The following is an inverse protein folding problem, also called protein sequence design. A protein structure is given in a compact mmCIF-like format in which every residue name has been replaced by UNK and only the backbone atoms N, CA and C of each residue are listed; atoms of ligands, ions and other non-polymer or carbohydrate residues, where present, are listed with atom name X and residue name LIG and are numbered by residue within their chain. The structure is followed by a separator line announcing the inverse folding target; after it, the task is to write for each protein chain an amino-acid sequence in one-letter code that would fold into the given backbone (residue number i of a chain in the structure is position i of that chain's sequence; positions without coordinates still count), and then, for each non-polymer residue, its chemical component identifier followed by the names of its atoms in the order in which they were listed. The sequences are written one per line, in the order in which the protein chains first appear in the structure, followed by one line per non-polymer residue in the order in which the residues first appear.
data_IF_069743692365
#
_entry.id   IF_069743692365
#
_cell.length_a   1.000
_cell.length_b   1.000
_cell.length_c   1.000
_cell.angle_alpha   90.00
_cell.angle_beta   90.00
_cell.angle_gamma   90.00
#
_symmetry.space_group_name_H-M   'P 1'
#
loop_
_entity.id
_entity.type
_entity.pdbx_description
1 polymer ?
#
# COMPACT_ATOMS: atom_id res chain seq x y z
N UNK A 1 -28.56 1.12 2.99
CA UNK A 1 -27.51 1.23 3.21
C UNK A 1 -26.75 2.47 2.73
N UNK A 2 -25.69 2.65 3.15
CA UNK A 2 -25.19 3.93 2.39
C UNK A 2 -24.86 3.60 0.66
N UNK A 3 -24.98 4.69 0.27
CA UNK A 3 -23.88 4.62 -1.15
C UNK A 3 -22.53 4.43 -1.06
N UNK A 4 -22.09 5.14 -0.35
CA UNK A 4 -20.48 4.83 0.15
C UNK A 4 -20.22 3.38 0.33
N UNK A 5 -21.36 2.72 1.22
CA UNK A 5 -20.41 1.47 1.47
C UNK A 5 -20.78 0.24 0.17
N UNK A 6 -21.71 0.77 -0.31
CA UNK A 6 -22.00 -0.36 -1.45
C UNK A 6 -20.89 0.08 -2.66
N UNK A 7 -20.11 0.91 -2.77
CA UNK A 7 -18.85 1.47 -3.50
C UNK A 7 -17.54 0.59 -2.93
N UNK A 8 -17.81 0.62 -1.94
CA UNK A 8 -16.87 -0.44 -1.19
C UNK A 8 -16.89 -1.48 -0.97
N UNK A 9 -17.80 -1.77 -1.33
CA UNK A 9 -18.42 -3.37 -1.27
C UNK A 9 -18.35 -3.86 -3.11
N UNK A 10 -18.42 -3.24 -3.53
CA UNK A 10 -18.32 -3.73 -5.32
C UNK A 10 -16.74 -3.26 -5.56
N UNK A 11 -15.93 -2.32 -4.82
CA UNK A 11 -14.45 -2.25 -4.89
C UNK A 11 -14.01 -3.60 -4.33
N UNK A 12 -13.91 -4.40 -3.29
CA UNK A 12 -14.13 -5.71 -2.68
C UNK A 12 -14.51 -7.11 -3.59
N UNK A 13 -15.54 -6.74 -4.39
CA UNK A 13 -15.79 -7.81 -5.38
C UNK A 13 -14.85 -7.97 -6.46
N UNK A 14 -14.61 -6.64 -7.27
CA UNK A 14 -14.16 -5.92 -8.08
C UNK A 14 -12.60 -6.70 -7.77
N UNK A 15 -11.89 -6.27 -6.76
CA UNK A 15 -10.80 -7.07 -6.43
C UNK A 15 -10.60 -8.04 -6.49
N UNK A 16 -11.65 -8.98 -5.86
CA UNK A 16 -11.58 -10.43 -5.97
C UNK A 16 -11.34 -10.95 -7.18
N UNK A 17 -12.03 -10.63 -8.14
CA UNK A 17 -12.47 -10.78 -9.94
C UNK A 17 -11.04 -10.55 -10.44
N UNK A 18 -10.81 -9.02 -10.04
CA UNK A 18 -9.57 -9.10 -10.83
C UNK A 18 -7.73 -9.77 -10.36
N UNK A 19 -8.18 -10.28 -8.81
CA UNK A 19 -6.81 -10.63 -8.39
C UNK A 19 -6.84 -12.75 -8.60
N UNK A 20 -8.67 -13.34 -9.41
CA UNK A 20 -8.79 -14.55 -9.26
C UNK A 20 -8.62 -14.77 -10.78
N UNK A 21 -9.02 -13.60 -11.63
CA UNK A 21 -8.36 -14.05 -13.29
C UNK A 21 -6.75 -13.85 -13.54
N UNK A 22 -6.18 -13.50 -12.44
CA UNK A 22 -4.58 -13.44 -12.60
C UNK A 22 -4.12 -15.02 -12.72
N UNK A 23 -3.52 -15.04 -13.94
CA UNK A 23 -3.19 -16.78 -13.77
C UNK A 23 -2.02 -17.11 -13.12
N UNK A 24 -2.10 -18.01 -12.74
CA UNK A 24 -0.68 -18.71 -11.73
C UNK A 24 0.04 -18.88 -12.54
N UNK A 25 1.46 -18.40 -12.56
CA UNK A 25 2.66 -18.46 -13.37
C UNK A 25 3.21 -20.19 -12.11
N UNK A 26 3.73 -21.16 -13.11
CA UNK A 26 4.27 -22.33 -12.10
C UNK A 26 5.61 -21.16 -11.64
N UNK A 27 5.69 -21.55 -10.73
CA UNK A 27 7.31 -21.43 -9.60
C UNK A 27 8.73 -21.67 -10.54
N UNK A 28 8.94 -20.37 -11.04
CA UNK A 28 10.73 -21.37 -11.81
C UNK A 28 11.59 -20.20 -10.77
N UNK A 29 12.12 -21.41 -10.08
CA UNK A 29 13.49 -20.54 -8.95
C UNK A 29 13.82 -20.01 -9.91
N UNK A 30 14.38 -18.79 -9.41
CA UNK A 30 15.64 -17.34 -9.80
C UNK A 30 16.51 -17.82 -9.69
N UNK A 31 17.51 -17.79 -9.75
CA UNK A 31 18.98 -17.92 -9.42
C UNK A 31 19.22 -16.60 -7.92
N UNK A 32 19.70 -17.15 -7.23
CA UNK A 32 20.14 -16.58 -5.79
C UNK A 32 21.18 -14.83 -6.56
N UNK A 33 20.72 -13.96 -6.49
CA UNK A 33 21.71 -12.66 -6.63
C UNK A 33 23.00 -12.87 -5.66
N UNK A 34 24.14 -12.66 -5.72
CA UNK A 34 24.92 -12.61 -4.90
C UNK A 34 24.89 -11.37 -4.61
N UNK A 35 24.41 -12.21 -3.13
CA UNK A 35 24.30 -11.09 -1.97
C UNK A 35 25.83 -10.81 -1.36
N UNK A 36 26.00 -9.25 -1.03
CA UNK A 36 27.02 -9.29 0.09
C UNK A 36 26.64 -9.75 1.37
N UNK A 37 27.46 -9.96 2.36
CA UNK A 37 27.06 -10.55 3.76
C UNK A 37 26.12 -9.17 4.43
N UNK A 38 25.55 -9.78 4.66
CA UNK A 38 24.43 -9.02 5.44
C UNK A 38 23.95 -7.29 5.39
N UNK A 39 23.94 -6.90 4.25
CA UNK A 39 24.31 -5.27 4.28
C UNK A 39 22.97 -4.58 4.58
N UNK A 40 23.16 -3.66 5.82
CA UNK A 40 21.89 -2.97 6.12
C UNK A 40 21.38 -2.31 5.32
N UNK A 41 22.32 -2.19 4.00
CA UNK A 41 21.81 -1.43 2.38
C UNK A 41 20.40 -2.08 2.24
N UNK A 42 20.63 -3.33 2.32
CA UNK A 42 19.83 -4.73 1.42
C UNK A 42 18.49 -3.82 2.08
N UNK A 43 18.03 -3.68 3.09
CA UNK A 43 16.61 -3.02 3.44
C UNK A 43 16.46 -2.01 3.08
N UNK A 44 17.41 -0.91 3.30
CA UNK A 44 16.78 0.35 2.37
C UNK A 44 16.43 0.07 1.30
N UNK A 45 17.49 -0.66 0.29
CA UNK A 45 17.17 -0.85 -1.17
C UNK A 45 15.83 -1.67 -1.42
N UNK A 46 15.70 -2.60 -0.26
CA UNK A 46 13.74 -2.82 -0.65
C UNK A 46 13.07 -2.18 -0.22
N UNK A 47 12.87 -1.40 0.56
CA UNK A 47 12.03 -0.16 1.34
C UNK A 47 11.96 0.95 -0.51
N UNK A 48 13.19 1.18 -0.64
CA UNK A 48 13.31 2.35 -1.77
C UNK A 48 12.90 1.36 -3.28
N UNK A 49 13.12 0.40 -3.75
CA UNK A 49 12.73 -0.24 -5.10
C UNK A 49 11.84 -1.25 -4.73
N UNK A 50 11.95 -1.82 -3.63
CA UNK A 50 11.15 -2.80 -3.40
C UNK A 50 11.75 -4.23 -4.02
N UNK A 51 12.94 -3.84 -3.95
CA UNK A 51 14.19 -5.44 -4.15
C UNK A 51 14.18 -6.02 -3.34
N UNK A 52 13.49 -7.35 -2.74
CA UNK A 52 13.93 -7.90 -1.67
C UNK A 52 14.65 -9.24 -2.14
N UNK A 53 15.52 -9.59 -3.30
CA UNK A 53 16.15 -10.25 -3.69
C UNK A 53 17.46 -10.56 -2.55
N UNK A 54 17.97 -9.59 -2.05
CA UNK A 54 19.33 -9.83 -0.91
C UNK A 54 18.58 -9.62 0.62
N UNK A 55 17.42 -10.05 0.71
CA UNK A 55 17.06 -9.51 2.41
C UNK A 55 16.76 -10.92 2.90
N UNK A 56 17.71 -11.36 4.27
CA UNK A 56 17.88 -12.30 4.62
C UNK A 56 16.01 -13.32 4.98
N UNK A 57 16.29 -14.63 4.77
CA UNK A 57 14.60 -15.24 5.53
C UNK A 57 14.12 -14.95 6.78
N UNK A 58 15.23 -14.18 7.90
CA UNK A 58 14.47 -14.11 8.94
C UNK A 58 13.90 -12.56 8.74
N UNK A 59 14.29 -11.36 8.11
CA UNK A 59 13.81 -10.32 7.76
C UNK A 59 12.19 -10.20 6.96
N UNK A 60 12.71 -11.00 6.26
CA UNK A 60 11.15 -11.20 5.07
C UNK A 60 9.92 -12.21 5.98
N UNK A 61 10.36 -12.83 6.86
CA UNK A 61 9.64 -13.69 8.09
C UNK A 61 8.72 -12.65 8.77
N UNK A 62 9.79 -11.65 9.47
CA UNK A 62 9.59 -10.56 10.70
C UNK A 62 8.80 -9.71 10.04
N UNK A 63 8.51 -9.38 8.59
CA UNK A 63 8.10 -7.75 7.79
C UNK A 63 6.27 -9.23 7.46
N UNK A 64 6.87 -10.35 7.21
CA UNK A 64 5.24 -11.16 6.88
C UNK A 64 4.55 -11.20 8.29
N UNK A 65 4.79 -11.32 9.03
CA UNK A 65 4.36 -11.61 10.46
C UNK A 65 3.65 -10.28 10.90
N UNK A 66 4.51 -9.03 10.53
CA UNK A 66 3.82 -7.74 10.85
C UNK A 66 2.89 -7.35 9.63
N UNK A 67 3.00 -7.72 8.83
CA UNK A 67 1.65 -7.25 7.86
C UNK A 67 2.55 -6.21 7.15
N UNK A 68 4.21 -5.89 6.82
CA UNK A 68 5.02 -4.76 6.18
C UNK A 68 5.43 -5.02 5.34
N UNK A 69 5.28 -6.47 4.62
CA UNK A 69 5.90 -6.49 3.05
C UNK A 69 5.50 -5.66 1.93
N UNK A 70 4.15 -4.98 2.23
CA UNK A 70 3.55 -4.11 1.28
C UNK A 70 4.38 -2.45 1.13
N UNK A 71 5.07 -2.30 2.34
CA UNK A 71 5.74 -1.54 2.44
C UNK A 71 7.47 -1.24 2.19
N UNK A 72 7.72 -2.36 1.32
CA UNK A 72 8.61 -2.97 0.26
C UNK A 72 8.05 -3.27 -0.85
N UNK A 73 7.40 -2.30 -1.51
CA UNK A 73 6.80 -2.57 -3.08
C UNK A 73 6.47 -0.76 -2.74
N UNK A 74 7.00 0.25 -3.65
CA UNK A 74 6.65 1.56 -4.17
C UNK A 74 5.65 1.72 -4.62
N UNK A 75 4.82 2.45 -3.29
CA UNK A 75 3.45 2.86 -2.79
C UNK A 75 2.77 3.90 -2.91
N UNK A 76 1.85 4.18 -3.10
CA UNK A 76 1.55 5.62 -3.05
C UNK A 76 1.65 5.97 -1.67
N UNK A 77 2.53 5.59 -0.62
CA UNK A 77 2.84 5.85 0.52
C UNK A 77 4.08 6.58 0.42
N UNK A 78 5.02 6.04 -0.47
CA UNK A 78 6.36 6.28 -0.79
C UNK A 78 6.25 7.23 -1.62
N UNK A 79 5.03 7.59 -2.54
CA UNK A 79 4.62 8.86 -3.34
C UNK A 79 4.36 10.19 -2.37
N UNK A 80 3.68 9.64 -1.22
CA UNK A 80 3.71 10.70 -0.44
C UNK A 80 4.59 11.15 0.33
N UNK A 81 5.62 10.43 0.59
CA UNK A 81 6.66 10.89 0.85
C UNK A 81 7.74 11.42 0.24
N UNK A 82 7.80 11.17 -1.05
CA UNK A 82 8.52 12.56 -2.23
C UNK A 82 7.73 13.47 -2.65
N UNK A 83 5.83 13.39 -2.00
CA UNK A 83 5.76 15.01 -2.09
C UNK A 83 5.70 15.67 -1.03
N UNK A 84 6.21 15.15 -0.02
CA UNK A 84 6.70 15.95 0.98
C UNK A 84 7.79 15.99 0.91
N UNK A 85 8.81 15.59 0.33
CA UNK A 85 10.18 15.95 0.33
C UNK A 85 10.06 17.43 -0.92
N UNK A 86 9.11 17.28 -1.69
CA UNK A 86 8.95 18.30 -2.77
C UNK A 86 8.31 19.53 -2.77
N UNK A 87 7.63 19.56 -1.53
CA UNK A 87 6.62 20.72 -0.50
C UNK A 87 6.66 21.53 -1.04
N UNK A 88 7.64 21.91 0.37
CA UNK A 88 8.36 23.02 -0.53
C UNK A 88 8.34 23.99 -1.66
N UNK A 89 8.99 23.16 -2.53
CA UNK A 89 8.67 23.59 -3.84
C UNK A 89 7.77 23.84 -4.77
N UNK A 90 6.77 22.46 -4.25
CA UNK A 90 5.18 22.56 -5.00
C UNK A 90 4.28 23.59 -4.13
N UNK A 91 4.40 24.58 -2.86
CA UNK A 91 3.87 25.59 -2.50
C UNK A 91 4.02 27.06 -3.18
N UNK A 92 6.22 26.99 -3.21
CA UNK A 92 6.43 28.53 -3.77
C UNK A 92 6.12 28.40 -4.96
N UNK A 93 5.88 27.46 -6.00
CA UNK A 93 4.89 27.60 -7.28
C UNK A 93 3.61 27.70 -7.28
N UNK A 94 2.81 27.03 -6.04
CA UNK A 94 1.35 27.40 -6.38
C UNK A 94 1.04 27.87 -6.75
N UNK A 95 1.51 29.67 -6.81
CA UNK A 95 1.08 30.81 -7.26
C UNK A 95 0.88 31.07 -9.25
N UNK A 96 2.16 30.18 -9.42
CA UNK A 96 2.66 29.90 -10.59
C UNK A 96 1.85 28.84 -11.46
N UNK A 97 0.19 29.46 -11.84
CA UNK A 97 -0.16 27.96 -12.39
C UNK A 97 0.25 27.13 -13.18
N UNK A 98 0.99 27.74 -14.74
CA UNK A 98 1.95 27.41 -15.52
C UNK A 98 3.04 26.13 -15.46
N UNK A 99 4.05 26.81 -13.85
CA UNK A 99 5.11 26.19 -13.96
C UNK A 99 4.61 24.95 -12.85
N UNK A 100 3.47 25.37 -11.97
CA UNK A 100 3.26 24.08 -11.30
C UNK A 100 2.53 23.14 -11.86
N UNK A 101 2.04 23.47 -13.35
CA UNK A 101 1.55 22.42 -13.77
C UNK A 101 2.71 21.94 -14.24
N UNK A 102 3.43 22.31 -15.39
CA UNK A 102 4.93 21.74 -15.97
C UNK A 102 5.30 20.77 -14.84
N UNK A 103 5.79 21.23 -13.67
CA UNK A 103 6.75 20.38 -12.59
C UNK A 103 5.82 18.76 -12.44
N UNK A 104 4.54 19.22 -12.41
CA UNK A 104 3.47 18.01 -12.35
C UNK A 104 4.11 16.87 -13.14
N UNK A 105 3.71 17.67 -14.93
CA UNK A 105 3.56 16.85 -16.01
C UNK A 105 4.86 15.91 -15.94
N UNK A 106 6.64 16.93 -15.73
CA UNK A 106 7.83 16.65 -15.64
C UNK A 106 8.01 14.89 -14.64
N UNK A 107 6.91 15.49 -12.87
CA UNK A 107 7.00 14.28 -12.64
C UNK A 107 6.10 13.25 -12.94
N UNK A 108 5.21 13.24 -13.64
CA UNK A 108 4.80 11.97 -14.16
C UNK A 108 5.15 11.44 -15.40
N UNK A 109 6.04 12.36 -16.09
CA UNK A 109 6.96 11.50 -17.25
C UNK A 109 7.90 11.07 -16.78
N UNK A 110 8.21 11.66 -15.71
CA UNK A 110 9.59 10.63 -15.02
C UNK A 110 9.33 9.76 -14.23
N UNK A 111 7.99 9.49 -13.76
CA UNK A 111 7.74 7.78 -12.80
C UNK A 111 7.19 7.36 -14.46
N UNK A 112 6.59 7.78 -15.06
CA UNK A 112 6.30 6.71 -16.31
C UNK A 112 7.07 5.80 -16.99
N UNK A 113 8.54 6.72 -17.09
CA UNK A 113 9.44 6.08 -17.66
C UNK A 113 10.19 4.72 -17.44
N UNK A 114 9.84 4.92 -15.79
CA UNK A 114 10.28 3.82 -14.65
C UNK A 114 8.99 2.22 -14.23
N UNK A 115 9.11 1.23 -14.94
CA UNK A 115 8.53 0.08 -14.88
C UNK A 115 8.31 -0.42 -13.82
N UNK A 116 9.24 -0.26 -13.06
CA UNK A 116 9.00 -0.50 -11.40
C UNK A 116 8.18 0.44 -10.10
N UNK A 117 7.58 1.45 -11.40
CA UNK A 117 6.79 2.61 -10.26
C UNK A 117 5.54 2.68 -10.69
N UNK A 118 4.47 1.56 -10.90
CA UNK A 118 3.47 1.39 -11.40
C UNK A 118 2.54 2.40 -10.63
N UNK A 119 2.25 2.19 -9.09
CA UNK A 119 1.69 2.88 -8.19
C UNK A 119 1.83 4.36 -8.22
N UNK A 120 3.30 4.56 -8.53
CA UNK A 120 3.79 6.49 -8.49
C UNK A 120 2.87 7.02 -9.80
N UNK A 121 2.86 6.21 -10.97
CA UNK A 121 2.52 6.76 -12.19
C UNK A 121 1.17 6.80 -12.03
N UNK A 122 0.16 5.48 -11.01
CA UNK A 122 -1.27 5.92 -10.85
C UNK A 122 -1.18 7.32 -9.91
N UNK A 123 -0.67 7.53 -9.08
CA UNK A 123 -0.90 8.98 -8.10
C UNK A 123 -0.09 10.29 -8.85
N UNK A 124 0.73 10.26 -9.78
CA UNK A 124 1.19 11.32 -10.49
C UNK A 124 -0.28 11.96 -11.63
N UNK A 125 -0.43 10.79 -12.32
CA UNK A 125 -1.70 10.69 -13.41
C UNK A 125 -2.84 11.09 -12.62
N UNK A 126 -3.20 10.93 -11.15
CA UNK A 126 -4.39 11.32 -11.03
C UNK A 126 -4.17 12.74 -10.35
N UNK A 127 -2.95 13.18 -9.62
CA UNK A 127 -2.74 14.78 -9.20
C UNK A 127 -2.42 15.63 -10.47
N UNK A 128 -1.97 14.98 -11.81
CA UNK A 128 -1.90 15.66 -13.39
C UNK A 128 -3.34 15.82 -13.79
N UNK A 129 -4.26 14.90 -13.63
CA UNK A 129 -6.17 14.78 -13.87
C UNK A 129 -6.49 15.97 -12.95
N UNK A 130 -6.17 15.55 -11.96
CA UNK A 130 -6.97 16.83 -11.09
C UNK A 130 -6.25 18.46 -11.49
N UNK A 131 -5.35 18.31 -11.87
CA UNK A 131 -4.68 19.68 -12.51
C UNK A 131 -5.53 20.02 -13.86
N UNK A 132 -5.43 19.46 -14.85
CA UNK A 132 -6.23 19.51 -15.87
C UNK A 132 -7.63 19.74 -15.99
N UNK A 133 -8.57 19.38 -15.03
CA UNK A 133 -9.96 19.41 -14.77
C UNK A 133 -10.16 19.93 -13.49
N UNK A 134 -9.99 20.97 -12.97
CA UNK A 134 -9.81 20.97 -11.56
C UNK A 134 -11.69 20.81 -10.62
N UNK A 135 -12.40 20.97 -11.73
CA UNK A 135 -13.86 20.65 -11.37
C UNK A 135 -14.24 19.21 -11.00
N UNK A 136 -13.26 18.26 -11.30
CA UNK A 136 -14.17 17.36 -11.75
C UNK A 136 -14.06 16.47 -10.07
N UNK A 137 -15.00 15.58 -9.85
CA UNK A 137 -15.07 15.09 -8.79
C UNK A 137 -14.08 14.17 -8.21
N UNK A 138 -13.57 14.12 -7.20
CA UNK A 138 -12.41 13.80 -6.72
C UNK A 138 -12.58 12.05 -6.90
N UNK A 139 -13.91 11.24 -6.89
CA UNK A 139 -14.47 9.94 -6.67
C UNK A 139 -14.17 9.75 -8.24
N UNK A 140 -15.16 10.62 -8.95
CA UNK A 140 -14.39 10.42 -10.66
C UNK A 140 -13.10 10.31 -10.95
N UNK A 141 -12.08 11.03 -10.42
CA UNK A 141 -10.75 11.27 -10.94
C UNK A 141 -9.95 10.03 -11.19
N UNK A 142 -10.59 9.71 -9.71
CA UNK A 142 -10.21 8.20 -9.06
C UNK A 142 -10.30 7.01 -9.89
N UNK A 143 -11.69 6.84 -10.78
CA UNK A 143 -12.02 6.09 -11.18
C UNK A 143 -11.31 6.10 -12.91
N UNK A 144 -11.48 7.77 -13.26
CA UNK A 144 -10.98 7.75 -14.43
C UNK A 144 -8.81 7.28 -14.98
N UNK A 145 -8.72 7.67 -13.49
CA UNK A 145 -7.33 7.62 -13.14
C UNK A 145 -6.88 6.42 -13.29
N UNK A 146 -7.82 4.96 -13.50
CA UNK A 146 -7.45 3.37 -13.22
C UNK A 146 -7.89 3.10 -14.40
N UNK A 147 -9.46 3.39 -14.94
CA UNK A 147 -9.53 3.19 -16.26
C UNK A 147 -8.34 3.44 -17.34
N UNK A 148 -8.14 4.63 -17.17
CA UNK A 148 -6.44 5.34 -18.13
C UNK A 148 -5.31 4.39 -17.93
N UNK A 149 -4.87 4.30 -16.64
CA UNK A 149 -4.28 3.01 -16.27
C UNK A 149 -4.47 1.50 -17.06
N UNK A 150 -5.61 1.28 -16.42
CA UNK A 150 -5.76 -0.42 -17.51
C UNK A 150 -5.53 -0.09 -18.84
N UNK A 151 -5.91 0.87 -19.78
CA UNK A 151 -5.79 1.33 -20.97
C UNK A 151 -4.24 0.77 -21.22
N UNK A 152 -3.65 1.52 -20.64
CA UNK A 152 -2.26 1.71 -21.05
C UNK A 152 -1.60 -0.17 -20.52
N UNK A 153 -2.39 -0.54 -20.26
CA UNK A 153 -1.63 -2.30 -19.80
C UNK A 153 -1.04 -2.27 -18.64
N UNK A 154 -1.38 -1.27 -17.49
CA UNK A 154 -0.52 -1.72 -16.39
C UNK A 154 -0.75 -3.09 -15.68
N UNK A 155 -2.36 -3.03 -15.73
CA UNK A 155 -2.89 -4.76 -15.49
C UNK A 155 -2.33 -5.91 -15.83
N UNK A 156 -2.22 -5.88 -17.06
CA UNK A 156 -1.04 -6.87 -17.50
C UNK A 156 0.07 -6.46 -17.00
N UNK A 157 1.12 -5.66 -16.64
CA UNK A 157 2.22 -5.61 -16.44
C UNK A 157 2.33 -6.46 -15.25
N UNK A 158 1.80 -5.78 -13.86
CA UNK A 158 1.83 -5.85 -12.68
C UNK A 158 0.12 -6.29 -12.58
N UNK A 159 -0.48 -6.95 -12.19
CA UNK A 159 -1.95 -7.11 -11.72
C UNK A 159 -1.97 -6.94 -10.26
N UNK A 160 -1.25 -7.21 -9.43
CA UNK A 160 -1.30 -7.57 -7.82
C UNK A 160 -1.26 -6.17 -7.34
N UNK A 161 -0.45 -5.03 -7.93
CA UNK A 161 0.01 -3.76 -7.86
C UNK A 161 -1.44 -3.17 -7.92
N UNK A 162 -1.99 -3.34 -9.34
CA UNK A 162 -3.03 -2.75 -9.80
C UNK A 162 -4.36 -3.11 -8.73
N UNK A 163 -4.49 -4.14 -8.62
CA UNK A 163 -5.65 -4.39 -7.95
C UNK A 163 -5.64 -3.93 -6.17
N UNK A 164 -3.98 -4.31 -5.76
CA UNK A 164 -4.02 -3.38 -4.19
C UNK A 164 -4.26 -2.15 -4.45
N UNK A 165 -3.80 -1.26 -5.41
CA UNK A 165 -3.63 0.37 -5.72
C UNK A 165 -5.49 0.52 -5.63
N UNK A 166 -6.11 -0.58 -6.57
CA UNK A 166 -8.01 0.31 -6.78
C UNK A 166 -8.12 -0.39 -5.01
N UNK A 167 -7.88 -1.35 -4.55
CA UNK A 167 -8.34 -1.73 -3.16
C UNK A 167 -8.00 -1.04 -1.88
N UNK A 168 -7.06 -0.38 -2.05
CA UNK A 168 -6.25 0.45 -0.65
C UNK A 168 -6.70 1.99 -0.78
N UNK A 169 -6.63 2.27 -2.12
CA UNK A 169 -7.18 4.08 -2.66
C UNK A 169 -8.94 3.79 -2.64
N UNK A 170 -9.24 3.36 -3.13
CA UNK A 170 -10.44 3.84 -3.08
C UNK A 170 -11.24 3.66 -1.30
N UNK A 171 -11.02 2.64 -0.85
CA UNK A 171 -11.19 2.58 0.67
C UNK A 171 -11.01 4.05 0.91
N UNK A 172 -9.67 4.61 0.98
CA UNK A 172 -8.95 5.81 1.37
C UNK A 172 -10.12 7.02 0.93
N UNK A 173 -10.64 6.70 -0.25
CA UNK A 173 -11.06 8.29 -1.54
C UNK A 173 -12.58 7.83 -0.48
N UNK A 174 -13.85 6.94 -0.81
CA UNK A 174 -14.86 6.63 -0.33
C UNK A 174 -15.24 6.31 0.91
N UNK A 175 -14.43 6.66 1.79
CA UNK A 175 -14.73 5.86 3.45
C UNK A 175 -14.62 7.55 4.06
N UNK A 176 -16.49 7.83 4.73
CA UNK A 176 -16.62 9.23 5.16
C UNK A 176 -15.94 9.59 6.03
N UNK A 177 -15.57 8.70 6.94
CA UNK A 177 -15.19 9.05 7.95
C UNK A 177 -13.89 8.06 8.62
N UNK A 178 -12.32 8.83 9.52
CA UNK A 178 -11.37 7.99 9.75
C UNK A 178 -11.75 6.86 10.65
N UNK A 179 -12.45 6.96 11.41
CA UNK A 179 -12.79 5.51 11.98
C UNK A 179 -13.29 4.64 10.72
N UNK A 180 -14.40 4.78 9.89
CA UNK A 180 -14.83 4.15 8.77
C UNK A 180 -13.78 3.54 8.30
N UNK A 181 -12.89 4.42 7.64
CA UNK A 181 -11.58 4.14 6.76
C UNK A 181 -10.94 3.10 7.49
N UNK A 182 -10.55 3.15 8.87
CA UNK A 182 -9.94 2.37 9.54
C UNK A 182 -10.07 1.01 9.67
N UNK A 183 -11.35 0.54 9.99
CA UNK A 183 -12.01 -0.46 9.91
C UNK A 183 -12.18 -1.02 8.24
N UNK A 184 -12.44 -0.06 7.31
CA UNK A 184 -12.25 -0.72 5.75
C UNK A 184 -10.83 -1.23 5.31
N UNK A 185 -9.99 -0.80 6.18
CA UNK A 185 -8.50 -0.36 5.57
C UNK A 185 -8.00 -2.15 6.40
N UNK A 186 -8.42 -2.08 7.85
CA UNK A 186 -8.12 -3.75 8.63
C UNK A 186 -9.21 -4.60 7.45
N UNK A 187 -10.40 -4.74 7.33
CA UNK A 187 -11.00 -5.21 6.32
C UNK A 187 -9.84 -5.81 4.93
N UNK A 188 -9.97 -5.16 4.59
CA UNK A 188 -8.86 -4.45 3.39
C UNK A 188 -7.44 -6.08 3.45
N UNK A 189 -6.97 -5.47 5.05
CA UNK A 189 -5.94 -6.26 5.11
C UNK A 189 -6.42 -7.83 5.40
N UNK A 190 -7.30 -8.03 5.81
CA UNK A 190 -7.61 -9.32 5.74
C UNK A 190 -8.28 -10.09 4.31
N UNK A 191 -9.01 -9.83 3.40
CA UNK A 191 -9.13 -9.75 2.23
C UNK A 191 -7.99 -10.08 1.61
N UNK A 192 -6.22 -9.81 1.58
CA UNK A 192 -5.45 -9.76 1.22
C UNK A 192 -4.92 -10.90 1.55
N UNK A 193 -5.08 -10.72 2.90
CA UNK A 193 -4.26 -12.35 3.89
C UNK A 193 -4.82 -13.49 3.52
N UNK A 194 -6.29 -13.22 2.79
CA UNK A 194 -7.31 -14.53 2.69
C UNK A 194 -6.64 -14.72 1.30
N UNK A 195 -6.49 -13.89 -0.09
CA UNK A 195 -6.23 -14.52 -0.97
C UNK A 195 -4.12 -14.49 -1.28
N UNK A 196 -3.68 -13.87 -0.57
CA UNK A 196 -2.52 -14.63 -0.64
C UNK A 196 -1.98 -15.51 0.44
N UNK A 197 -3.15 -16.61 0.99
CA UNK A 197 -3.30 -17.40 2.53
C UNK A 197 -1.73 -17.29 2.96
N UNK A 198 -1.86 -16.14 3.73
CA UNK A 198 -0.92 -15.70 4.84
C UNK A 198 -1.72 -15.44 5.95
N UNK A 199 -1.21 -15.51 6.57
CA UNK A 199 -1.57 -15.17 8.52
C UNK A 199 -2.23 -14.50 8.35
N UNK A 200 -3.29 -14.09 9.37
CA UNK A 200 -3.26 -12.55 9.98
C UNK A 200 -3.63 -13.03 11.28
N UNK A 201 -3.02 -11.90 11.91
CA UNK A 201 -3.11 -11.48 13.42
C UNK A 201 -4.02 -10.19 13.62
N UNK A 202 -4.55 -9.62 14.63
CA UNK A 202 -4.67 -8.32 14.72
C UNK A 202 -4.01 -7.53 15.84
N UNK A 203 -3.25 -8.11 16.22
CA UNK A 203 -2.23 -7.03 16.93
C UNK A 203 -1.34 -6.91 16.04
N UNK A 204 -0.65 -7.40 15.11
CA UNK A 204 0.41 -7.16 13.84
C UNK A 204 -0.46 -6.44 13.13
N UNK A 205 -1.84 -6.56 12.58
CA UNK A 205 -2.30 -5.68 11.97
C UNK A 205 -2.26 -4.06 12.05
N UNK A 206 -2.82 -4.18 13.51
CA UNK A 206 -2.39 -2.53 14.42
C UNK A 206 -1.45 -2.10 14.47
N UNK A 207 -0.63 -2.89 14.64
CA UNK A 207 1.20 -2.09 14.48
C UNK A 207 1.64 -1.93 13.36
N UNK A 208 0.79 -2.96 12.64
CA UNK A 208 1.46 -2.65 11.27
C UNK A 208 0.83 -1.47 10.29
N UNK A 209 -0.45 -1.46 10.54
CA UNK A 209 -0.65 0.45 10.66
C UNK A 209 -0.58 1.42 11.16
N UNK A 210 0.11 1.26 12.42
CA UNK A 210 1.05 2.45 13.04
C UNK A 210 2.39 2.82 12.14
N UNK A 211 3.01 1.64 11.78
CA UNK A 211 4.45 1.47 11.38
C UNK A 211 3.91 2.12 9.52
N UNK A 212 3.26 1.78 9.16
CA UNK A 212 2.40 2.22 7.91
C UNK A 212 2.57 3.64 8.41
N UNK A 213 1.63 4.40 9.02
CA UNK A 213 1.02 5.82 9.12
C UNK A 213 2.39 6.45 9.78
N UNK A 214 3.43 5.73 9.75
CA UNK A 214 4.48 6.56 10.52
C UNK A 214 5.97 6.75 9.21
N UNK A 215 5.36 5.44 8.09
CA UNK A 215 6.62 5.07 7.07
C UNK A 215 6.71 6.68 6.23
N UNK A 216 5.52 7.05 5.87
CA UNK A 216 5.94 8.44 5.30
C UNK A 216 6.98 9.61 5.83
N UNK A 217 6.88 9.54 6.88
CA UNK A 217 8.30 10.23 7.67
C UNK A 217 9.49 9.71 7.58
N UNK A 218 9.43 8.30 7.94
CA UNK A 218 10.60 7.23 7.68
C UNK A 218 11.24 6.82 6.06
N UNK A 219 10.44 7.01 6.04
CA UNK A 219 10.87 6.86 3.92
C UNK A 219 12.13 8.02 3.76
N UNK A 220 12.00 9.13 3.82
CA UNK A 220 13.20 10.00 3.34
C UNK A 220 14.83 9.36 4.25
N UNK A 221 14.56 9.32 5.48
CA UNK A 221 15.71 8.12 6.07
C UNK A 221 16.31 6.88 5.41
N UNK A 222 15.03 6.39 5.06
CA UNK A 222 15.68 5.16 4.25
C UNK A 222 16.09 5.72 2.39
N UNK A 223 15.69 6.48 2.10
CA UNK A 223 15.87 7.16 0.48
C UNK A 223 17.53 7.62 0.88
N UNK A 224 17.94 8.51 1.65
CA UNK A 224 19.45 8.56 2.03
C UNK A 224 20.12 8.06 2.68
N UNK A 225 20.05 7.25 3.61
CA UNK A 225 20.91 6.10 3.89
C UNK A 225 21.08 4.57 2.73
N UNK A 226 19.93 4.88 1.52
CA UNK A 226 20.23 4.37 0.18
C UNK A 226 21.27 4.62 -0.74
N UNK A 227 21.29 6.52 -0.64
CA UNK A 227 21.89 6.85 -1.50
C UNK A 227 23.41 7.62 -1.24
N UNK A 228 23.11 7.66 0.50
CA UNK A 228 24.61 8.16 0.81
C UNK A 228 25.22 6.79 1.21
N UNK A 229 26.63 6.23 1.11
CA UNK A 229 26.99 5.15 2.00
C UNK A 229 27.13 5.41 3.47
N UNK A 230 26.07 6.16 4.04
CA UNK A 230 26.28 6.82 5.74
C UNK A 230 26.41 5.44 6.59
N UNK A 231 26.70 5.61 7.70
CA UNK A 231 27.14 4.73 8.79
C UNK A 231 25.44 5.08 9.54
N UNK A 232 24.67 5.48 9.35
CA UNK A 232 24.08 5.68 10.54
C UNK A 232 22.64 4.28 10.60
N UNK A 233 22.85 3.92 11.61
CA UNK A 233 22.39 3.23 12.77
C UNK A 233 20.84 3.14 12.93
N UNK A 234 20.16 4.08 12.48
CA UNK A 234 18.95 4.06 12.52
C UNK A 234 18.16 3.29 11.80
N UNK A 235 17.89 1.71 12.72
CA UNK A 235 17.09 0.67 12.20
C UNK A 235 16.30 0.43 12.55
N UNK A 236 14.71 1.52 12.96
CA UNK A 236 13.51 1.37 13.55
C UNK A 236 12.84 0.93 13.22
N UNK A 237 12.93 0.01 11.92
CA UNK A 237 12.28 -1.27 11.49
C UNK A 237 12.49 -2.30 11.83
N UNK A 238 13.57 -2.68 11.92
CA UNK A 238 14.18 -3.30 12.89
C UNK A 238 13.96 -3.92 14.08
N UNK A 239 14.14 -2.72 14.61
CA UNK A 239 13.30 -2.73 16.41
C UNK A 239 11.75 -2.54 16.62
N UNK A 240 10.80 -2.56 15.21
CA UNK A 240 9.84 -2.72 15.04
C UNK A 240 9.08 -4.36 14.90
N UNK A 241 9.99 -4.65 14.08
CA UNK A 241 10.63 -5.95 13.72
C UNK A 241 10.75 -7.15 14.60
N UNK A 242 11.52 -6.38 15.50
CA UNK A 242 11.89 -7.16 16.71
C UNK A 242 10.72 -7.70 17.70
N UNK A 243 10.19 -6.41 18.02
CA UNK A 243 8.84 -6.83 18.76
C UNK A 243 7.70 -7.64 18.01
N UNK A 244 7.79 -7.26 16.78
CA UNK A 244 6.77 -8.87 16.69
C UNK A 244 7.27 -10.66 17.18
N UNK A 245 8.83 -10.44 17.51
CA UNK A 245 8.80 -11.63 18.47
C UNK A 245 7.67 -11.89 19.72
N UNK A 246 6.88 -11.22 20.09
CA UNK A 246 6.52 -11.33 21.25
C UNK A 246 5.04 -11.57 20.80
N UNK A 247 4.51 -11.53 19.67
CA UNK A 247 3.11 -11.58 18.75
C UNK A 247 2.82 -12.95 18.46
N UNK A 248 1.81 -13.53 19.34
CA UNK A 248 1.66 -15.12 19.06
C UNK A 248 0.96 -15.20 17.79
N UNK A 249 1.34 -16.73 17.27
CA UNK A 249 0.71 -16.86 15.34
C UNK A 249 -0.57 -17.49 15.89
N UNK A 250 -1.55 -16.39 15.48
CA UNK A 250 -2.65 -17.04 14.47
C UNK A 250 -3.15 -17.39 13.30
N UNK A 251 -3.70 -18.44 13.11
CA UNK A 251 -4.13 -18.78 11.62
C UNK A 251 -5.94 -17.79 11.81
N UNK A 252 -5.47 -17.01 10.94
CA UNK A 252 -7.54 -16.82 10.64
C UNK A 252 -7.92 -17.94 10.00
N UNK A 253 -8.65 -18.39 10.91
CA UNK A 253 -9.73 -18.92 10.38
C UNK A 253 -11.21 -18.06 9.44
N UNK A 254 -11.91 -18.68 8.67
CA UNK A 254 -13.26 -18.56 8.29
C UNK A 254 -13.91 -17.64 9.15
N UNK A 255 -14.22 -17.85 10.39
CA UNK A 255 -14.89 -17.49 11.37
C UNK A 255 -14.76 -15.95 11.48
N UNK A 256 -13.23 -15.43 11.46
CA UNK A 256 -12.67 -13.98 11.92
C UNK A 256 -13.32 -12.60 10.83
N UNK A 257 -13.44 -14.03 9.82
CA UNK A 257 -14.66 -12.91 8.29
C UNK A 257 -16.20 -12.08 8.83
N UNK A 258 -16.59 -13.58 9.28
CA UNK A 258 -18.32 -13.18 9.51
C UNK A 258 -18.00 -12.57 10.99
N UNK A 259 -17.04 -12.15 11.56
CA UNK A 259 -17.43 -11.33 12.86
C UNK A 259 -17.05 -9.42 12.27
N UNK A 260 -16.69 -9.31 11.30
CA UNK A 260 -16.34 -8.20 10.37
C UNK A 260 -17.48 -7.84 10.05
N UNK A 261 -18.77 -8.44 9.44
CA UNK A 261 -19.87 -8.49 8.93
C UNK A 261 -20.70 -7.87 9.60
N UNK A 262 -20.81 -7.77 10.66
CA UNK A 262 -21.58 -6.70 12.05
C UNK A 262 -21.11 -5.46 11.67
N UNK A 263 -19.08 -5.14 12.00
CA UNK A 263 -18.98 -3.72 11.96
C UNK A 263 -19.08 -3.16 10.72
N UNK A 264 -18.65 -3.64 9.26
CA UNK A 264 -19.30 -3.21 8.52
C UNK A 264 -20.76 -2.80 8.08
N UNK A 265 -21.80 -3.50 8.49
CA UNK A 265 -23.06 -2.96 8.73
C UNK A 265 -23.64 -1.95 9.44
N UNK A 266 -22.43 -1.40 10.33
CA UNK A 266 -22.89 -0.58 11.37
C UNK A 266 -23.52 -1.23 12.53
N UNK A 267 -23.75 -2.40 12.77
CA UNK A 267 -24.93 -3.02 14.12
C UNK A 267 -23.77 -3.75 14.82
N UNK A 268 -22.92 -2.69 15.51
CA UNK A 268 -22.21 -3.18 16.76
C UNK A 268 -22.78 -4.20 17.78
N UNK A 269 -23.74 -3.72 17.85
CA UNK A 269 -24.56 -4.99 18.88
C UNK A 269 -24.22 -6.60 18.65
N UNK A 270 -23.82 -6.80 16.74
CA UNK A 270 -24.38 -7.98 16.52
C UNK A 270 -22.65 -8.51 16.81
N UNK A 271 -21.66 -7.75 16.87
CA UNK A 271 -20.61 -8.06 17.06
C UNK A 271 -20.08 -8.58 18.67
N UNK A 272 -20.74 -7.63 19.43
CA UNK A 272 -20.81 -8.31 21.01
C UNK A 272 -21.85 -9.42 20.67
N UNK A 273 -22.68 -9.77 20.25
CA UNK A 273 -23.37 -11.25 20.58
C UNK A 273 -22.93 -12.29 20.14
N UNK A 274 -21.58 -11.85 18.87
CA UNK A 274 -20.67 -13.14 18.63
C UNK A 274 -19.79 -13.39 19.23
N UNK A 275 -19.01 -12.70 20.18
CA UNK A 275 -18.40 -12.56 20.92
C UNK A 275 -18.72 -13.30 22.50
N UNK A 276 -19.91 -13.68 22.46
CA UNK A 276 -20.24 -14.42 24.17
C UNK A 276 -20.59 -15.65 23.51
N UNK A 277 -20.23 -15.80 22.23
CA UNK A 277 -20.12 -17.88 21.95
C UNK A 277 -18.87 -18.41 21.86
N UNK A 278 -18.11 -17.54 22.29
CA UNK A 278 -16.25 -18.05 22.69
C UNK A 278 -15.82 -18.45 24.13
#
# INVERSE_FOLDING_TARGET
MKKSNLLILLTFILFFGLVTSIPRKPFTPKPKPVCSKESRTDLARAYVWGDKSCLSPRVKKLHKKLQLLHLMTPSGLHYTSFALLLSPLMLWLRKKKAAHFLLRLIVWGYFHGVEKLQAFKRMTLFHLLRALIPKLDYRFSFLLVFVIDFIFGSYSQAPYSFSLSFLFISIIILSESTLTRILHLMLAQICVCFVFQQKWNLLASLLGMLITALFPLLFPLYLLKWTTLSHYQLDLMQFFASSAKIIPNYKPEFFHLLFLIPLILRKPWLFWSMLFWI
#
